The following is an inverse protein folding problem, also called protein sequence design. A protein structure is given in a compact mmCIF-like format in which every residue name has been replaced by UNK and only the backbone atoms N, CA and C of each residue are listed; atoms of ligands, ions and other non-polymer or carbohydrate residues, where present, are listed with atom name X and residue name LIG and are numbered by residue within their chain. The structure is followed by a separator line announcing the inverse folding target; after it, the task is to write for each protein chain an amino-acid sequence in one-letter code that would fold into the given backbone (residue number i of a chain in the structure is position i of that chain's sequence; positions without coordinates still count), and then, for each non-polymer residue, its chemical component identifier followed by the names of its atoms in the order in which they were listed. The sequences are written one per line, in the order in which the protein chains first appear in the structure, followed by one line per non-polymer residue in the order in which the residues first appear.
data_IF_169923021484
#
_entry.id   IF_169923021484
#
_cell.length_a   1.000
_cell.length_b   1.000
_cell.length_c   1.000
_cell.angle_alpha   90.00
_cell.angle_beta   90.00
_cell.angle_gamma   90.00
#
_symmetry.space_group_name_H-M   'P 1'
#
loop_
_entity.id
_entity.type
_entity.pdbx_description
1 polymer ?
#
# COMPACT_ATOMS: atom_id res chain seq x y z
N UNK A 1 -18.40 -13.15 -10.57
CA UNK A 1 -19.51 -14.11 -11.70
C UNK A 1 -18.79 -13.05 -13.39
N UNK A 2 -19.13 -12.28 -13.97
CA UNK A 2 -18.99 -11.40 -14.96
C UNK A 2 -17.10 -11.90 -15.77
N UNK A 3 -16.29 -11.90 -14.46
CA UNK A 3 -14.95 -11.92 -14.94
C UNK A 3 -14.66 -13.69 -15.09
N UNK A 4 -15.22 -14.53 -14.04
CA UNK A 4 -15.16 -15.65 -14.26
C UNK A 4 -15.61 -16.29 -15.78
N UNK A 5 -16.22 -15.85 -16.46
CA UNK A 5 -17.23 -16.19 -17.81
C UNK A 5 -16.42 -15.70 -18.22
N UNK A 6 -15.52 -14.87 -18.45
CA UNK A 6 -15.10 -14.13 -18.98
C UNK A 6 -13.61 -15.06 -19.29
N UNK A 7 -13.15 -15.06 -18.25
CA UNK A 7 -11.65 -16.18 -18.22
C UNK A 7 -12.23 -17.57 -17.97
N UNK A 8 -13.05 -18.30 -18.48
CA UNK A 8 -13.39 -19.14 -19.36
C UNK A 8 -13.50 -19.42 -20.31
N UNK A 9 -14.52 -19.02 -20.75
CA UNK A 9 -14.82 -18.77 -21.98
C UNK A 9 -13.51 -18.32 -23.13
N UNK A 10 -12.78 -17.44 -23.00
CA UNK A 10 -11.68 -16.82 -23.84
C UNK A 10 -10.83 -17.61 -23.81
N UNK A 11 -10.09 -17.97 -23.14
CA UNK A 11 -8.90 -19.24 -22.95
C UNK A 11 -9.68 -20.13 -24.58
N UNK A 12 -11.07 -20.58 -23.79
CA UNK A 12 -11.53 -21.92 -24.63
C UNK A 12 -11.84 -21.75 -26.10
N UNK A 13 -12.20 -20.43 -26.82
CA UNK A 13 -12.85 -19.88 -27.65
C UNK A 13 -11.19 -19.63 -28.42
N UNK A 14 -10.11 -19.06 -27.73
CA UNK A 14 -9.15 -18.97 -28.71
C UNK A 14 -8.28 -20.20 -28.77
N UNK A 15 -8.48 -21.16 -28.06
CA UNK A 15 -7.68 -22.80 -28.28
C UNK A 15 -9.02 -22.88 -29.95
N UNK A 16 -9.52 -22.51 -30.19
CA UNK A 16 -10.23 -23.26 -31.18
C UNK A 16 -10.06 -22.75 -32.25
N UNK A 17 -9.90 -21.46 -32.39
CA UNK A 17 -9.53 -20.00 -33.43
C UNK A 17 -8.12 -20.43 -33.70
N UNK A 18 -7.19 -20.94 -32.84
CA UNK A 18 -6.05 -21.14 -33.35
C UNK A 18 -5.49 -22.85 -33.98
N UNK A 19 -6.55 -23.46 -33.58
CA UNK A 19 -6.79 -24.73 -33.70
C UNK A 19 -7.60 -24.84 -35.56
N UNK A 20 -8.45 -23.50 -35.77
CA UNK A 20 -8.72 -23.64 -36.92
C UNK A 20 -7.76 -23.08 -37.80
N UNK A 21 -7.17 -21.81 -37.24
CA UNK A 21 -5.95 -21.52 -37.86
C UNK A 21 -4.84 -22.74 -38.51
N UNK A 22 -4.35 -22.97 -37.83
CA UNK A 22 -3.38 -24.40 -38.06
C UNK A 22 -4.20 -25.56 -38.94
N UNK A 23 -5.61 -25.69 -38.90
CA UNK A 23 -5.59 -26.47 -39.92
C UNK A 23 -6.17 -25.57 -40.80
N UNK A 24 -5.77 -24.41 -41.27
CA UNK A 24 -5.88 -23.81 -42.59
C UNK A 24 -6.86 -23.23 -43.50
N UNK A 25 -8.09 -22.93 -42.30
CA UNK A 25 -10.02 -22.28 -42.62
C UNK A 25 -9.81 -21.14 -41.83
N UNK A 26 -8.97 -19.85 -42.11
CA UNK A 26 -8.96 -18.90 -41.92
C UNK A 26 -10.46 -18.28 -42.20
N UNK A 27 -11.28 -17.52 -41.57
CA UNK A 27 -12.22 -16.71 -41.56
C UNK A 27 -12.47 -15.64 -40.68
N UNK A 28 -13.09 -14.47 -41.27
CA UNK A 28 -13.05 -13.34 -40.55
C UNK A 28 -13.13 -13.19 -39.24
N UNK A 29 -13.91 -14.25 -38.42
CA UNK A 29 -13.86 -14.67 -37.12
C UNK A 29 -12.69 -14.83 -36.39
N UNK A 30 -11.41 -15.10 -37.22
CA UNK A 30 -9.86 -15.30 -36.81
C UNK A 30 -9.24 -14.42 -36.72
N UNK A 31 -9.48 -13.02 -36.77
CA UNK A 31 -8.82 -11.67 -36.73
C UNK A 31 -9.51 -11.43 -35.27
N UNK A 32 -10.56 -11.41 -35.08
CA UNK A 32 -11.34 -11.13 -33.84
C UNK A 32 -10.84 -12.16 -32.64
N UNK A 33 -10.60 -13.39 -32.66
CA UNK A 33 -9.81 -14.41 -31.43
C UNK A 33 -8.86 -13.60 -31.31
N UNK A 34 -7.95 -13.29 -32.24
CA UNK A 34 -6.68 -12.95 -32.13
C UNK A 34 -6.50 -11.58 -31.07
N UNK A 35 -7.32 -10.92 -31.44
CA UNK A 35 -7.39 -9.25 -30.94
C UNK A 35 -8.17 -9.67 -29.54
N UNK A 36 -8.54 -10.56 -29.47
CA UNK A 36 -9.34 -11.43 -27.72
C UNK A 36 -8.43 -11.61 -27.17
N UNK A 37 -7.81 -12.25 -27.53
CA UNK A 37 -6.45 -13.52 -27.15
C UNK A 37 -5.50 -12.27 -26.28
N UNK A 38 -5.27 -11.14 -27.58
CA UNK A 38 -4.32 -9.90 -27.26
C UNK A 38 -4.60 -9.61 -26.14
N UNK A 39 -5.94 -9.20 -25.62
CA UNK A 39 -6.44 -8.35 -24.62
C UNK A 39 -6.66 -9.12 -23.34
N UNK A 40 -6.96 -10.52 -23.71
CA UNK A 40 -6.75 -11.88 -22.49
C UNK A 40 -5.32 -11.52 -22.14
N UNK A 41 -4.68 -11.83 -22.71
CA UNK A 41 -3.30 -11.83 -21.86
C UNK A 41 -2.18 -10.15 -21.83
N UNK A 42 -2.84 -9.25 -22.46
CA UNK A 42 -2.92 -8.02 -21.80
C UNK A 42 -3.22 -7.76 -20.24
N UNK A 43 -4.67 -8.09 -19.78
CA UNK A 43 -5.23 -8.59 -18.57
C UNK A 43 -4.62 -8.93 -17.63
N UNK A 44 -4.05 -10.44 -17.94
CA UNK A 44 -3.45 -11.11 -17.09
C UNK A 44 -1.96 -10.66 -17.20
N UNK A 45 -0.99 -10.47 -17.94
CA UNK A 45 0.08 -9.73 -17.98
C UNK A 45 -0.05 -8.39 -16.84
N UNK A 46 -0.88 -7.42 -16.88
CA UNK A 46 -1.26 -6.29 -15.90
C UNK A 46 -0.95 -6.87 -14.93
N UNK A 47 -1.91 -7.76 -14.40
CA UNK A 47 -2.42 -8.29 -13.28
C UNK A 47 -1.45 -9.12 -12.37
N UNK A 48 -0.39 -9.77 -13.14
CA UNK A 48 0.59 -10.47 -12.50
C UNK A 48 1.21 -9.44 -12.28
N UNK A 49 2.01 -8.12 -13.41
CA UNK A 49 2.75 -7.30 -13.14
C UNK A 49 2.71 -6.95 -12.01
N UNK A 50 0.64 -6.18 -11.64
CA UNK A 50 0.22 -5.66 -10.36
C UNK A 50 0.60 -6.70 -9.31
N UNK A 51 0.49 -7.80 -9.20
CA UNK A 51 0.99 -8.60 -8.53
C UNK A 51 2.10 -8.89 -7.83
N UNK A 52 3.09 -8.81 -8.84
CA UNK A 52 4.58 -8.87 -8.20
C UNK A 52 5.11 -7.18 -7.91
N UNK A 53 4.73 -6.04 -8.34
CA UNK A 53 5.09 -5.01 -7.72
C UNK A 53 4.35 -4.54 -6.36
N UNK A 54 2.81 -5.21 -6.17
CA UNK A 54 1.94 -4.41 -4.84
C UNK A 54 2.67 -5.99 -3.98
N UNK A 55 3.30 -7.24 -3.70
CA UNK A 55 4.02 -7.64 -3.07
C UNK A 55 4.81 -6.97 -2.36
N UNK A 56 5.75 -5.83 -2.92
CA UNK A 56 6.61 -4.69 -2.68
C UNK A 56 6.15 -3.49 -1.75
N UNK A 57 5.06 -3.04 -2.50
CA UNK A 57 4.78 -1.36 -1.92
C UNK A 57 3.02 -1.48 -1.86
N UNK A 58 2.57 -0.37 -1.14
CA UNK A 58 1.24 0.08 -0.64
C UNK A 58 0.06 0.35 -1.40
N UNK A 59 -0.91 -0.10 -0.79
CA UNK A 59 -2.13 -0.03 -1.65
C UNK A 59 -2.81 1.25 -2.03
N UNK A 60 -1.95 2.01 -1.56
CA UNK A 60 -2.98 3.68 -2.22
C UNK A 60 -2.10 3.91 -3.73
N UNK A 61 -1.65 3.23 -3.98
CA UNK A 61 -1.46 3.00 -6.02
C UNK A 61 -2.07 2.14 -6.32
N UNK A 62 -2.90 1.73 -6.14
CA UNK A 62 -4.28 0.80 -6.80
C UNK A 62 -5.04 1.35 -7.42
N UNK A 63 -4.84 3.10 -7.09
CA UNK A 63 -6.66 3.81 -7.98
C UNK A 63 -6.15 4.42 -9.52
N UNK A 64 -4.37 4.06 -9.84
CA UNK A 64 -3.91 4.19 -11.02
C UNK A 64 -3.93 3.50 -12.26
N UNK A 65 -4.01 2.39 -11.82
CA UNK A 65 -4.00 0.57 -12.54
C UNK A 65 -5.65 0.34 -12.90
N UNK A 66 -6.43 0.99 -12.33
CA UNK A 66 -7.58 0.50 -12.29
C UNK A 66 -8.25 0.86 -13.92
N UNK A 67 -8.18 2.16 -14.44
CA UNK A 67 -8.87 2.65 -15.30
C UNK A 67 -8.59 1.67 -16.57
N UNK A 68 -7.22 1.62 -16.84
CA UNK A 68 -7.17 1.07 -17.92
C UNK A 68 -6.92 -1.07 -18.27
N UNK A 69 -7.55 -1.46 -16.71
CA UNK A 69 -7.55 -2.47 -16.18
C UNK A 69 -9.38 -3.01 -16.65
N UNK A 70 -10.49 -1.87 -16.53
CA UNK A 70 -11.41 -1.93 -16.92
C UNK A 70 -11.99 -2.00 -18.21
N UNK A 71 -11.10 -1.45 -19.19
CA UNK A 71 -11.82 -1.22 -20.89
C UNK A 71 -11.56 -2.40 -21.54
N UNK A 72 -10.59 -2.74 -20.80
CA UNK A 72 -10.13 -4.53 -21.65
C UNK A 72 -10.81 -5.55 -21.33
N UNK A 73 -11.17 -5.73 -20.06
CA UNK A 73 -12.60 -6.97 -19.54
C UNK A 73 -13.96 -6.53 -20.28
N UNK A 74 -14.04 -5.18 -20.12
CA UNK A 74 -15.23 -4.65 -20.90
C UNK A 74 -15.64 -4.90 -22.65
N UNK A 75 -14.58 -4.78 -23.23
CA UNK A 75 -14.25 -4.96 -24.54
C UNK A 75 -14.62 -6.33 -24.87
N UNK A 76 -13.72 -7.44 -23.89
CA UNK A 76 -13.83 -8.93 -24.06
C UNK A 76 -15.86 -9.13 -23.84
N UNK A 77 -16.10 -8.86 -22.46
CA UNK A 77 -17.16 -9.39 -21.98
C UNK A 77 -18.15 -8.96 -23.23
N UNK A 78 -17.93 -7.68 -24.41
CA UNK A 78 -19.18 -7.02 -25.31
C UNK A 78 -19.33 -8.11 -26.05
N UNK A 79 -17.70 -8.54 -26.41
CA UNK A 79 -17.79 -9.44 -27.36
C UNK A 79 -18.33 -10.72 -26.96
N UNK A 80 -18.33 -11.63 -26.04
CA UNK A 80 -18.83 -12.87 -25.70
C UNK A 80 -20.23 -12.42 -25.58
N UNK A 81 -21.01 -11.38 -25.36
CA UNK A 81 -22.45 -11.58 -25.42
C UNK A 81 -22.43 -11.58 -26.69
N UNK A 82 -22.03 -10.55 -27.55
CA UNK A 82 -22.04 -11.16 -29.09
C UNK A 82 -21.84 -12.23 -29.51
N UNK A 83 -21.23 -12.92 -29.13
CA UNK A 83 -21.13 -14.69 -29.65
C UNK A 83 -22.29 -15.40 -28.98
N UNK A 84 -22.56 -15.32 -27.39
CA UNK A 84 -23.64 -15.73 -27.05
C UNK A 84 -24.93 -15.30 -27.93
N UNK A 85 -25.11 -14.46 -28.08
CA UNK A 85 -26.14 -13.93 -28.90
C UNK A 85 -26.42 -14.52 -30.35
N UNK A 86 -25.20 -15.15 -31.20
CA UNK A 86 -24.76 -15.71 -32.41
C UNK A 86 -25.32 -17.04 -32.23
N UNK A 87 -25.19 -17.39 -31.37
CA UNK A 87 -25.48 -19.10 -31.29
C UNK A 87 -27.03 -19.44 -31.58
N UNK A 88 -26.99 -20.70 -31.96
CA UNK A 88 -28.68 -21.23 -32.28
C UNK A 88 -29.75 -20.97 -30.85
N UNK A 89 -28.77 -21.18 -29.98
CA UNK A 89 -30.06 -21.20 -28.74
C UNK A 89 -30.71 -20.19 -28.54
N UNK A 90 -30.08 -19.00 -28.90
CA UNK A 90 -30.50 -17.53 -28.43
C UNK A 90 -31.03 -16.72 -29.77
N UNK A 91 -30.61 -17.54 -30.62
CA UNK A 91 -32.09 -17.32 -31.75
C UNK A 91 -33.33 -17.49 -31.85
N UNK A 92 -33.44 -18.42 -31.31
CA UNK A 92 -34.75 -18.63 -31.10
C UNK A 92 -35.13 -17.36 -29.84
N UNK A 93 -34.89 -17.02 -28.92
CA UNK A 93 -35.38 -16.09 -28.23
C UNK A 93 -35.67 -15.19 -28.73
N UNK A 94 -34.50 -14.47 -29.65
CA UNK A 94 -34.18 -13.41 -29.69
C UNK A 94 -35.48 -12.44 -30.35
N UNK A 95 -36.77 -12.61 -30.25
CA UNK A 95 -38.01 -11.46 -30.80
C UNK A 95 -38.31 -11.05 -28.79
N UNK A 96 -37.89 -11.96 -28.34
CA UNK A 96 -38.47 -11.65 -26.50
C UNK A 96 -37.16 -11.25 -25.83
N UNK A 97 -35.94 -10.97 -26.36
CA UNK A 97 -34.76 -10.50 -25.73
C UNK A 97 -34.42 -9.13 -26.04
N UNK A 98 -35.02 -8.47 -26.87
CA UNK A 98 -34.89 -7.17 -27.78
C UNK A 98 -36.31 -5.90 -27.49
N UNK A 99 -35.74 -4.93 -26.80
CA UNK A 99 -36.86 -4.21 -25.98
C UNK A 99 -36.85 -2.87 -27.33
N UNK A 100 -37.91 -2.60 -27.80
CA UNK A 100 -38.08 -0.95 -28.77
C UNK A 100 -39.36 -1.64 -29.88
N UNK A 101 -39.94 -0.08 -30.67
CA UNK A 101 -40.80 -0.07 -31.66
C UNK A 101 -39.76 -0.53 -32.82
N UNK A 102 -40.19 -1.21 -33.89
CA UNK A 102 -39.37 -1.71 -34.84
C UNK A 102 -40.06 -0.69 -35.82
N UNK A 103 -40.83 0.46 -35.61
CA UNK A 103 -41.37 1.18 -36.37
C UNK A 103 -39.81 2.78 -36.42
N UNK A 104 -39.38 2.15 -35.46
CA UNK A 104 -38.03 3.69 -34.91
C UNK A 104 -36.55 3.33 -35.25
N UNK A 105 -36.58 1.96 -35.82
CA UNK A 105 -35.16 1.78 -35.91
C UNK A 105 -34.43 1.22 -34.83
N UNK A 106 -34.60 1.19 -33.46
CA UNK A 106 -34.32 1.15 -32.60
C UNK A 106 -34.21 0.18 -31.59
N UNK A 107 -33.66 -0.80 -31.58
CA UNK A 107 -33.78 -2.48 -31.02
C UNK A 107 -32.94 -2.07 -29.79
N UNK A 108 -33.10 -1.97 -28.63
CA UNK A 108 -31.94 -2.17 -27.64
C UNK A 108 -31.95 -3.62 -27.34
N UNK A 109 -31.23 -4.63 -26.97
CA UNK A 109 -30.78 -5.88 -26.70
C UNK A 109 -30.78 -5.80 -24.89
N UNK A 110 -31.89 -6.39 -24.37
CA UNK A 110 -32.28 -6.00 -23.04
C UNK A 110 -30.97 -7.34 -22.63
N UNK A 111 -30.23 -7.96 -23.06
CA UNK A 111 -29.04 -8.93 -22.08
C UNK A 111 -27.78 -7.61 -22.27
N UNK A 112 -27.45 -7.08 -23.27
CA UNK A 112 -26.52 -6.40 -23.21
C UNK A 112 -26.20 -5.00 -22.10
N UNK A 113 -27.93 -4.19 -22.11
CA UNK A 113 -28.56 -3.04 -20.96
C UNK A 113 -28.57 -3.75 -19.48
N UNK A 114 -29.05 -5.27 -19.20
CA UNK A 114 -28.60 -5.99 -17.93
C UNK A 114 -27.42 -5.74 -17.51
N UNK A 115 -26.48 -6.46 -18.55
CA UNK A 115 -25.07 -6.66 -18.30
C UNK A 115 -23.95 -5.26 -18.15
N UNK A 116 -24.19 -4.45 -19.04
CA UNK A 116 -24.01 -2.66 -18.61
C UNK A 116 -24.04 -2.70 -17.41
N UNK A 117 -25.42 -2.92 -16.61
CA UNK A 117 -25.62 -2.47 -14.88
C UNK A 117 -24.74 -3.41 -14.37
N UNK A 118 -24.97 -4.76 -14.77
CA UNK A 118 -24.28 -5.18 -13.54
C UNK A 118 -22.70 -5.17 -13.47
N UNK A 119 -22.12 -4.79 -14.48
CA UNK A 119 -20.66 -4.37 -14.53
C UNK A 119 -20.57 -3.03 -13.95
N UNK A 120 -21.27 -2.27 -13.87
CA UNK A 120 -21.41 -0.95 -13.38
C UNK A 120 -21.85 -1.06 -12.04
N UNK A 121 -22.55 -1.43 -11.70
CA UNK A 121 -23.05 -2.26 -9.94
C UNK A 121 -22.07 -3.02 -9.06
N UNK A 122 -21.14 -3.97 -9.95
CA UNK A 122 -19.95 -4.46 -9.40
C UNK A 122 -18.53 -3.70 -9.93
N UNK A 123 -18.24 -2.30 -10.36
CA UNK A 123 -17.22 -2.03 -10.30
C UNK A 123 -17.62 -0.56 -8.95
N UNK A 124 -18.95 -0.16 -9.43
CA UNK A 124 -18.88 1.19 -8.31
C UNK A 124 -18.48 1.34 -7.05
N UNK A 125 -18.22 -0.02 -5.85
CA UNK A 125 -17.38 -0.20 -5.00
C UNK A 125 -15.87 0.23 -5.62
N UNK A 126 -15.69 -0.44 -6.55
CA UNK A 126 -14.03 -0.28 -6.89
C UNK A 126 -13.79 0.85 -6.97
N UNK A 127 -14.73 1.72 -7.66
CA UNK A 127 -14.20 3.01 -8.23
C UNK A 127 -14.57 3.87 -6.90
N UNK A 128 -15.61 4.05 -6.25
CA UNK A 128 -15.44 4.71 -4.86
C UNK A 128 -14.94 4.44 -3.82
N UNK A 129 -14.01 2.82 -3.69
CA UNK A 129 -12.97 2.94 -2.72
C UNK A 129 -11.56 3.24 -3.48
N UNK A 130 -10.98 3.05 -4.61
CA UNK A 130 -9.71 3.32 -5.47
C UNK A 130 -9.72 4.42 -6.00
N UNK A 131 -10.96 4.85 -7.10
CA UNK A 131 -10.64 5.41 -8.35
C UNK A 131 -10.72 7.22 -7.58
N UNK A 132 -12.24 7.02 -7.02
CA UNK A 132 -12.08 8.42 -5.82
C UNK A 132 -11.06 9.43 -5.25
N UNK A 133 -11.02 8.09 -4.13
CA UNK A 133 -9.73 8.90 -3.29
C UNK A 133 -8.47 9.17 -3.99
N UNK A 134 -8.20 8.41 -5.30
CA UNK A 134 -6.80 8.61 -5.72
C UNK A 134 -6.93 10.02 -6.77
N UNK A 135 -7.86 10.24 -6.81
CA UNK A 135 -8.16 11.90 -8.02
C UNK A 135 -8.48 12.94 -7.21
N UNK A 136 -9.02 12.78 -5.52
CA UNK A 136 -9.85 13.54 -4.88
C UNK A 136 -9.42 12.71 -3.63
N UNK A 137 -8.36 12.83 -3.09
CA UNK A 137 -7.60 12.21 -1.83
C UNK A 137 -8.39 12.89 -0.60
N UNK A 138 -9.59 12.15 0.07
CA UNK A 138 -10.35 12.94 1.34
C UNK A 138 -9.23 13.96 2.41
N UNK A 139 -9.61 14.90 2.64
CA UNK A 139 -8.92 16.18 3.61
C UNK A 139 -8.85 14.78 4.64
N UNK A 140 -7.67 14.62 5.12
CA UNK A 140 -7.07 13.99 6.15
C UNK A 140 -6.44 14.58 7.06
N UNK A 141 -6.74 14.74 8.89
CA UNK A 141 -6.32 15.78 9.30
C UNK A 141 -5.45 14.44 10.80
N UNK A 142 -3.77 14.99 10.24
CA UNK A 142 -2.93 15.09 11.02
C UNK A 142 -3.26 15.28 12.36
N UNK A 143 -3.56 14.36 13.38
CA UNK A 143 -3.40 14.69 15.39
C UNK A 143 -2.20 14.52 15.45
N UNK A 144 -1.60 15.38 16.38
CA UNK A 144 -0.16 14.69 17.19
C UNK A 144 -0.82 15.10 18.63
N UNK A 145 -0.39 14.01 19.11
CA UNK A 145 -0.38 14.16 20.87
C UNK A 145 0.52 15.00 21.23
N UNK A 146 0.80 14.96 22.47
CA UNK A 146 1.88 15.80 23.20
C UNK A 146 3.41 14.92 23.30
N UNK A 147 4.62 15.46 23.13
CA UNK A 147 5.71 14.59 23.22
C UNK A 147 6.10 13.91 24.64
N UNK A 148 6.06 12.43 24.56
CA UNK A 148 7.03 12.40 26.00
C UNK A 148 7.92 11.48 25.59
N UNK A 149 8.75 12.56 26.45
CA UNK A 149 10.48 12.13 26.57
C UNK A 149 10.61 10.72 26.85
N UNK A 150 11.59 10.27 26.67
CA UNK A 150 12.15 9.14 26.95
C UNK A 150 13.26 9.48 28.21
N UNK A 151 13.02 8.54 29.22
CA UNK A 151 14.16 8.82 30.08
C UNK A 151 15.56 8.03 29.81
N UNK A 152 16.45 8.80 29.27
CA UNK A 152 17.83 8.63 29.24
C UNK A 152 18.84 8.55 30.21
N UNK A 153 18.74 9.03 31.34
CA UNK A 153 19.82 8.76 32.65
C UNK A 153 19.22 7.05 33.03
N UNK A 154 18.80 6.56 33.04
CA UNK A 154 18.57 4.77 33.65
C UNK A 154 19.25 4.09 32.42
N UNK A 155 20.70 3.91 32.78
CA UNK A 155 21.28 2.64 32.03
C UNK A 155 20.42 1.43 31.55
N UNK A 156 19.26 1.57 32.83
CA UNK A 156 18.41 0.09 32.39
C UNK A 156 17.47 0.55 31.25
N UNK A 157 17.69 1.88 30.38
CA UNK A 157 17.22 1.90 29.11
C UNK A 157 17.65 1.23 28.12
N UNK A 158 19.18 0.53 28.37
CA UNK A 158 20.12 0.09 27.32
C UNK A 158 20.22 -1.50 27.70
N UNK A 159 19.42 -2.28 26.89
CA UNK A 159 19.65 -4.32 27.01
C UNK A 159 20.94 -4.27 26.70
N UNK A 160 21.11 -3.28 25.14
CA UNK A 160 23.12 -4.22 24.93
C UNK A 160 22.97 -3.44 23.60
N UNK A 161 24.78 -2.95 23.84
CA UNK A 161 25.22 -2.00 22.95
C UNK A 161 25.97 -3.09 22.05
N UNK A 162 26.44 -2.43 20.87
CA UNK A 162 27.67 -3.34 20.33
C UNK A 162 28.17 -2.28 19.75
N UNK A 163 29.70 -2.33 19.31
CA UNK A 163 30.29 -1.76 18.10
C UNK A 163 30.30 -0.30 18.62
N UNK A 164 30.17 0.11 19.62
CA UNK A 164 30.24 1.50 19.98
C UNK A 164 30.25 1.55 21.73
N UNK A 165 30.88 2.78 22.14
CA UNK A 165 30.65 2.98 23.65
C UNK A 165 30.15 4.03 24.14
N UNK A 166 29.54 3.84 24.76
CA UNK A 166 28.57 4.96 25.70
C UNK A 166 28.89 4.97 27.43
N UNK A 167 28.48 6.43 27.29
CA UNK A 167 28.83 7.11 28.65
C UNK A 167 27.15 7.80 29.47
N UNK A 168 26.94 8.03 29.76
CA UNK A 168 25.87 8.10 31.04
C UNK A 168 26.53 9.88 31.44
N UNK A 169 25.84 10.83 30.91
CA UNK A 169 26.48 12.30 31.41
C UNK A 169 24.93 12.81 31.27
N UNK A 170 24.90 13.87 32.42
CA UNK A 170 23.67 14.93 32.62
C UNK A 170 23.25 15.30 31.25
N UNK A 171 23.98 15.76 30.38
CA UNK A 171 23.39 16.24 28.95
C UNK A 171 22.73 15.31 28.34
N UNK A 172 22.59 13.04 28.39
CA UNK A 172 22.79 12.66 27.31
C UNK A 172 23.60 11.54 27.43
N UNK A 173 23.07 10.46 26.39
CA UNK A 173 23.96 9.82 26.52
C UNK A 173 25.48 10.15 25.27
N UNK A 174 26.75 10.25 25.53
CA UNK A 174 27.57 10.55 25.03
C UNK A 174 28.45 8.76 24.19
N UNK A 175 28.22 8.87 23.22
CA UNK A 175 28.29 8.03 22.40
C UNK A 175 29.51 7.92 21.31
N UNK A 176 30.43 6.82 21.26
CA UNK A 176 31.90 6.90 20.59
C UNK A 176 31.75 5.68 19.41
N UNK A 177 31.66 5.46 18.45
CA UNK A 177 31.50 4.60 17.55
C UNK A 177 32.27 3.63 17.03
N UNK A 178 32.63 2.47 17.21
CA UNK A 178 34.05 1.64 17.16
C UNK A 178 33.56 1.52 15.70
N UNK A 179 32.68 0.97 14.87
CA UNK A 179 32.37 0.88 13.42
C UNK A 179 31.70 1.24 13.39
N UNK A 180 31.39 1.10 11.82
CA UNK A 180 30.15 1.55 11.18
C UNK A 180 28.63 0.96 11.33
N UNK A 181 29.08 0.11 12.13
CA UNK A 181 27.58 -0.89 12.58
C UNK A 181 27.18 -0.70 13.57
N UNK A 182 27.38 0.08 14.28
CA UNK A 182 26.64 0.74 15.98
C UNK A 182 25.52 0.29 15.93
N UNK A 183 25.35 -0.10 17.29
CA UNK A 183 23.79 -0.91 17.72
C UNK A 183 23.74 -0.67 18.86
N UNK A 184 22.05 0.24 19.34
CA UNK A 184 21.76 0.23 20.81
C UNK A 184 20.80 -0.70 21.09
N UNK A 185 20.37 -1.65 21.40
CA UNK A 185 19.11 -2.38 21.38
C UNK A 185 18.71 -1.89 22.94
N UNK A 186 17.31 -0.90 22.86
CA UNK A 186 16.92 0.06 23.96
C UNK A 186 15.55 -1.25 24.45
N UNK A 187 15.69 -0.93 26.17
CA UNK A 187 14.45 -1.37 26.85
C UNK A 187 12.78 -1.40 26.18
N UNK A 188 12.32 -2.26 26.37
CA UNK A 188 11.13 -3.15 25.74
C UNK A 188 10.00 -1.79 26.68
N UNK A 189 10.32 -1.82 27.71
CA UNK A 189 9.63 -0.37 28.41
C UNK A 189 9.07 0.87 27.62
N UNK A 190 10.08 0.83 26.65
CA UNK A 190 10.20 2.85 25.91
C UNK A 190 8.76 1.96 24.28
N UNK A 191 8.68 0.45 24.41
CA UNK A 191 7.82 0.23 23.65
C UNK A 191 5.82 0.57 24.19
N UNK A 192 6.08 0.91 25.68
CA UNK A 192 4.82 1.38 26.13
C UNK A 192 4.35 2.62 26.06
N UNK A 193 4.84 3.40 25.29
CA UNK A 193 4.85 5.01 24.69
C UNK A 193 4.48 4.72 23.20
N UNK A 194 4.83 3.91 22.28
CA UNK A 194 4.44 3.41 21.19
C UNK A 194 3.23 3.34 20.88
N UNK A 195 2.50 4.11 20.03
CA UNK A 195 1.02 3.49 19.23
C UNK A 195 1.65 2.61 17.86
N UNK A 196 0.19 3.01 17.23
CA UNK A 196 0.29 2.55 15.56
C UNK A 196 1.16 3.24 15.05
N UNK A 197 0.84 4.83 15.12
CA UNK A 197 1.68 5.10 14.59
C UNK A 197 2.07 6.48 15.28
N UNK A 198 3.22 6.69 14.98
CA UNK A 198 4.39 7.94 16.39
C UNK A 198 5.03 8.84 15.26
N UNK A 199 5.35 9.94 15.51
CA UNK A 199 6.34 10.53 15.45
C UNK A 199 7.44 10.72 16.30
N UNK A 200 9.02 10.27 16.50
CA UNK A 200 9.90 10.34 17.20
C UNK A 200 10.61 12.01 16.58
N UNK A 201 10.78 12.21 18.04
CA UNK A 201 11.86 13.26 17.90
C UNK A 201 13.56 13.02 18.74
N UNK A 202 14.48 13.21 18.09
CA UNK A 202 15.99 12.82 18.70
C UNK A 202 16.53 14.06 18.23
N UNK A 203 16.91 14.76 19.23
CA UNK A 203 17.96 16.02 19.76
C UNK A 203 19.63 15.17 19.86
N UNK A 204 20.39 15.19 18.98
CA UNK A 204 21.82 14.96 19.13
C UNK A 204 22.62 16.23 18.46
N UNK A 205 23.88 16.21 19.22
CA UNK A 205 25.08 16.55 18.11
C UNK A 205 25.86 15.69 18.13
N UNK A 206 26.51 16.01 16.85
CA UNK A 206 27.53 14.70 16.41
C UNK A 206 28.65 15.48 15.44
N UNK A 207 29.94 14.75 15.75
CA UNK A 207 31.38 15.61 15.30
C UNK A 207 31.60 15.31 13.39
N UNK A 208 30.64 14.68 13.47
CA UNK A 208 30.83 14.36 11.52
C UNK A 208 29.12 13.91 10.70
N UNK A 209 29.15 13.89 9.77
CA UNK A 209 27.80 13.69 8.63
C UNK A 209 27.44 11.86 8.60
N UNK A 210 26.56 11.80 8.94
CA UNK A 210 26.14 10.62 9.08
C UNK A 210 24.40 9.88 8.41
N UNK A 211 23.99 8.98 8.85
CA UNK A 211 22.59 8.31 8.71
C UNK A 211 22.13 7.55 10.05
N UNK A 212 21.45 8.56 10.92
CA UNK A 212 20.56 7.76 12.39
C UNK A 212 19.16 7.05 11.52
N UNK A 213 19.72 5.12 12.08
CA UNK A 213 18.44 4.67 11.89
C UNK A 213 17.89 3.99 12.89
N UNK A 214 16.06 3.75 13.14
CA UNK A 214 15.68 3.49 14.17
C UNK A 214 15.09 2.39 13.94
N UNK A 215 14.95 1.28 14.42
CA UNK A 215 14.36 -0.08 14.04
C UNK A 215 13.65 -0.49 15.46
N UNK A 216 12.47 -1.24 14.63
CA UNK A 216 11.28 -1.50 15.41
C UNK A 216 10.79 -2.97 15.02
N UNK A 217 10.72 -4.18 15.93
CA UNK A 217 10.44 -5.13 15.49
C UNK A 217 8.75 -5.27 16.81
N UNK A 218 8.09 -6.33 16.12
CA UNK A 218 6.60 -6.77 16.36
C UNK A 218 7.56 -8.35 17.89
N UNK A 219 8.56 -8.91 17.21
CA UNK A 219 9.65 -9.67 18.07
C UNK A 219 9.62 -9.57 18.70
N UNK A 220 10.37 -10.30 20.29
CA UNK A 220 11.27 -9.89 21.20
C UNK A 220 12.82 -9.88 20.41
N UNK A 221 13.05 -9.89 19.34
CA UNK A 221 14.69 -10.03 18.51
C UNK A 221 14.40 -9.52 17.40
N UNK A 222 15.72 -8.81 17.31
CA UNK A 222 16.04 -8.43 16.21
C UNK A 222 16.89 -9.25 15.25
N UNK A 223 15.74 -10.08 14.25
CA UNK A 223 16.50 -11.10 13.61
C UNK A 223 15.98 -11.23 12.07
N UNK A 224 16.75 -11.23 11.14
CA UNK A 224 16.85 -10.93 9.84
C UNK A 224 16.00 -11.65 8.97
N UNK A 225 14.59 -11.31 9.21
CA UNK A 225 13.71 -12.05 8.47
C UNK A 225 12.54 -10.84 8.65
N UNK A 226 11.41 -11.22 8.07
CA UNK A 226 10.06 -10.57 8.09
C UNK A 226 9.52 -10.05 9.78
N UNK A 227 9.41 -8.36 9.59
CA UNK A 227 8.74 -8.22 10.97
C UNK A 227 9.52 -7.26 11.75
N UNK A 228 10.78 -7.12 11.04
CA UNK A 228 11.41 -5.68 11.21
C UNK A 228 10.92 -4.49 9.95
N UNK A 229 10.99 -3.47 10.50
CA UNK A 229 10.60 -1.94 10.31
C UNK A 229 11.64 -1.07 10.34
N UNK A 230 11.86 -0.05 9.64
CA UNK A 230 12.92 1.21 10.21
C UNK A 230 12.58 2.55 9.51
N UNK A 231 13.45 3.60 10.05
CA UNK A 231 13.06 4.70 9.57
C UNK A 231 14.69 5.34 9.58
N UNK A 232 15.02 6.22 8.52
CA UNK A 232 15.99 6.59 8.67
C UNK A 232 16.36 8.39 8.13
N UNK A 233 16.80 8.88 8.59
CA UNK A 233 17.93 10.30 8.76
C UNK A 233 19.15 10.78 8.49
N UNK A 234 19.37 11.30 7.62
CA UNK A 234 20.67 12.30 7.13
C UNK A 234 21.03 13.05 8.21
N UNK A 235 21.92 13.66 8.82
CA UNK A 235 22.50 14.47 9.44
C UNK A 235 23.68 14.43 9.14
N UNK A 236 23.53 16.20 9.73
CA UNK A 236 25.63 16.29 9.15
C UNK A 236 26.04 16.53 10.65
N UNK A 237 27.17 17.45 10.49
CA UNK A 237 27.90 17.44 11.61
C UNK A 237 27.63 18.64 12.83
N UNK A 238 27.01 18.69 13.83
CA UNK A 238 26.79 20.08 14.58
C UNK A 238 25.57 19.47 15.39
N UNK A 239 24.57 20.66 16.04
CA UNK A 239 23.56 19.88 16.25
C UNK A 239 22.31 19.91 15.33
N UNK A 240 21.27 18.61 15.44
CA UNK A 240 20.95 17.96 15.07
C UNK A 240 19.35 17.61 15.76
N UNK A 241 18.70 18.18 14.98
CA UNK A 241 16.80 17.78 15.28
C UNK A 241 16.37 16.90 14.46
N UNK A 242 16.26 15.34 14.77
CA UNK A 242 15.30 14.82 13.59
C UNK A 242 14.15 14.35 13.84
N UNK A 243 12.90 14.34 12.98
CA UNK A 243 11.69 13.95 13.55
C UNK A 243 11.60 12.80 12.29
N UNK A 244 11.38 11.74 13.44
CA UNK A 244 11.41 10.20 12.52
C UNK A 244 9.87 9.88 12.25
N UNK A 245 9.00 9.40 11.51
CA UNK A 245 7.84 9.10 11.43
C UNK A 245 7.86 7.50 11.19
N UNK A 246 7.32 6.66 12.57
CA UNK A 246 7.36 5.42 12.97
C UNK A 246 5.59 4.12 12.80
N UNK A 247 5.71 4.06 12.41
CA UNK A 247 4.39 2.97 12.36
C UNK A 247 5.01 2.10 13.18
N UNK A 248 4.52 1.83 14.53
CA UNK A 248 5.60 0.79 15.15
C UNK A 248 3.73 0.04 15.98
N UNK A 249 2.92 -0.32 15.10
CA UNK A 249 1.89 -1.16 15.19
C UNK A 249 1.77 -1.88 16.79
N UNK A 250 2.63 -3.31 16.15
CA UNK A 250 2.61 -4.31 18.23
C UNK A 250 4.54 -3.66 17.76
N UNK A 251 4.73 -2.69 19.00
CA UNK A 251 6.17 -2.28 19.09
C UNK A 251 6.62 -3.22 20.76
N UNK A 252 8.00 -4.34 20.00
CA UNK A 252 8.30 -5.47 20.92
C UNK A 252 9.59 -5.31 21.08
N UNK A 253 9.95 -4.66 20.78
CA UNK A 253 11.58 -4.46 20.71
C UNK A 253 11.89 -3.16 19.94
N UNK A 254 13.00 -2.40 19.93
CA UNK A 254 13.37 -0.88 19.99
C UNK A 254 14.54 -1.08 19.56
N UNK A 255 15.40 -0.58 18.41
CA UNK A 255 17.03 -0.40 18.23
C UNK A 255 17.41 0.75 17.44
N UNK A 256 18.38 1.45 18.07
CA UNK A 256 18.84 2.49 17.24
C UNK A 256 20.10 2.14 16.59
N UNK A 257 20.64 3.15 15.69
CA UNK A 257 21.76 2.48 15.13
C UNK A 257 22.04 4.45 15.10
N UNK A 258 23.19 4.72 15.85
CA UNK A 258 23.56 6.23 15.68
C UNK A 258 23.57 7.07 14.33
N UNK A 259 25.03 5.97 13.91
CA UNK A 259 25.48 6.68 12.88
C UNK A 259 26.19 4.91 11.78
N UNK A 260 26.17 5.44 10.41
CA UNK A 260 26.82 4.44 9.84
C UNK A 260 28.37 4.80 9.34
N UNK A 261 28.96 5.53 10.44
CA UNK A 261 30.36 6.00 10.35
C UNK A 261 30.95 5.51 11.48
N UNK A 262 32.44 4.81 11.59
CA UNK A 262 33.25 4.60 12.42
C UNK A 262 33.98 5.55 13.12
N UNK A 263 34.07 5.73 14.54
CA UNK A 263 35.38 6.57 15.10
C UNK A 263 34.73 7.98 15.11
N UNK A 264 33.46 8.13 15.26
CA UNK A 264 32.20 8.77 15.28
C UNK A 264 31.75 9.54 16.86
N UNK A 265 31.87 11.09 17.28
CA UNK A 265 31.56 11.20 18.39
C UNK A 265 29.69 11.87 18.20
N UNK A 266 29.40 11.79 19.09
CA UNK A 266 27.96 11.58 19.47
C UNK A 266 27.13 11.82 20.89
N UNK A 267 26.42 13.18 20.73
CA UNK A 267 25.78 13.33 22.27
C UNK A 267 24.43 13.13 21.75
N UNK A 268 23.56 11.80 22.76
CA UNK A 268 21.91 11.99 22.37
C UNK A 268 21.69 12.65 23.34
N UNK A 269 21.01 13.74 23.03
CA UNK A 269 20.17 14.55 24.46
C UNK A 269 18.96 14.12 25.17
N UNK A 270 18.01 13.64 23.64
CA UNK A 270 16.75 13.47 23.98
C UNK A 270 16.48 12.85 22.83
N UNK A 271 15.25 11.79 23.40
CA UNK A 271 14.34 10.99 22.53
C UNK A 271 12.85 11.24 22.80
N UNK A 272 12.11 11.97 22.27
CA UNK A 272 10.79 11.71 22.48
C UNK A 272 10.21 11.45 21.50
N UNK A 273 8.75 10.74 22.07
CA UNK A 273 7.79 9.77 21.45
C UNK A 273 6.29 10.55 21.43
N UNK A 274 5.70 10.81 20.18
CA UNK A 274 4.49 11.80 20.47
C UNK A 274 3.51 10.71 19.11
N UNK A 275 1.88 10.22 19.62
CA UNK A 275 1.32 9.23 18.78
C UNK A 275 0.66 10.12 17.72
N UNK A 276 0.63 9.61 16.50
CA UNK A 276 -0.20 10.43 15.95
C UNK A 276 -1.17 9.67 15.52
N UNK A 277 -2.30 10.06 15.13
CA UNK A 277 -3.87 10.20 14.40
C UNK A 277 -3.51 10.37 12.81
N UNK A 278 -4.40 9.69 12.52
CA UNK A 278 -4.80 10.24 11.08
C UNK A 278 -6.56 10.12 11.18
N UNK A 279 -7.13 10.98 10.88
CA UNK A 279 -8.72 11.13 10.70
C UNK A 279 -9.04 11.46 9.70
N UNK A 280 -10.47 11.06 8.84
CA UNK A 280 -11.05 11.23 8.11
C UNK A 280 -11.67 12.19 8.03
N UNK A 281 -12.28 12.86 9.55
CA UNK A 281 -13.00 13.75 9.72
C UNK A 281 -12.60 15.21 10.58
N UNK A 282 -12.17 15.99 9.98
CA UNK A 282 -11.64 16.97 10.52
C UNK A 282 -12.21 17.86 11.94
N UNK A 283 -13.98 17.50 12.25
CA UNK A 283 -14.48 18.14 13.36
C UNK A 283 -14.28 17.44 14.99
N UNK A 284 -13.82 15.98 14.87
CA UNK A 284 -13.40 15.58 16.17
C UNK A 284 -12.48 15.76 16.62
N UNK A 285 -11.60 16.05 16.35
CA UNK A 285 -10.55 17.04 17.41
C UNK A 285 -10.46 17.71 18.24
N UNK A 286 -12.41 18.39 18.44
CA UNK A 286 -12.18 19.59 19.11
C UNK A 286 -12.90 19.14 20.58
N UNK A 287 -12.87 17.42 20.85
CA UNK A 287 -13.97 16.66 21.94
C UNK A 287 -12.58 16.44 22.83
N UNK A 288 -11.07 15.98 21.93
CA UNK A 288 -10.07 15.83 22.56
C UNK A 288 -9.53 16.68 23.78
N UNK A 289 -9.75 17.95 23.57
CA UNK A 289 -8.92 19.23 24.25
C UNK A 289 -9.78 18.92 25.20
N UNK A 290 -11.29 19.49 24.98
CA UNK A 290 -12.21 19.64 26.33
C UNK A 290 -12.39 18.77 27.62
N UNK A 291 -11.69 17.48 27.12
CA UNK A 291 -11.59 16.76 28.71
C UNK A 291 -10.49 17.10 29.51
N UNK A 292 -9.56 17.40 28.64
CA UNK A 292 -8.27 17.33 29.27
C UNK A 292 -8.09 18.78 30.54
N UNK A 293 -9.22 19.80 29.55
CA UNK A 293 -9.45 21.30 30.84
C UNK A 293 -10.14 20.85 31.57
N UNK A 294 -10.92 19.88 31.83
CA UNK A 294 -11.91 19.51 33.27
C UNK A 294 -11.44 18.37 34.07
N UNK A 295 -10.25 18.22 33.86
CA UNK A 295 -9.44 17.50 35.65
C UNK A 295 -8.68 18.02 35.77
#
# INVERSE_FOLDING_TARGET
IVIGIALVSIPFQSCIAIFRFITGRPSARTRQFIFEGLLFLAIVSQFLIYAYYQWAQEIQVQGKYLIPILACPLILFFSTINHIRQTRFWLRYRPAMTFGASAIGVRVPLLALFTGIAIILVHVDAVRRFVIPYYHPPAQVLGLGSFVELDLSDPASIIRSKNLDIEFTDEGWQLKTITSDSQIELSPRFCDHFLSNNLISINFKSDGDGILQLFWSENKRFVARRGESSTIAKFQAGENAVLLAAGTGNCGRLRLDPTNTADQLMLIRSIAVAPMSITRFPYYFRIFKAHQAAN
#
